data_IF_426963676870
#
_entry.id   IF_426963676870
#
_cell.length_a   1.000
_cell.length_b   1.000
_cell.length_c   1.000
_cell.angle_alpha   90.00
_cell.angle_beta   90.00
_cell.angle_gamma   90.00
#
_symmetry.space_group_name_H-M   'P 1'
#
loop_
_entity.id
_entity.type
_entity.pdbx_description
1 polymer ?
#
# COMPACT_ATOMS: atom_id res chain seq x y z
N UNK A 1 23.64 -2.56 4.11
CA UNK A 1 22.56 -1.60 3.75
C UNK A 1 22.25 -1.75 2.20
N UNK A 2 20.90 -1.70 1.80
CA UNK A 2 20.56 -2.28 0.38
C UNK A 2 20.77 -1.30 -0.71
N UNK A 3 21.20 -2.09 -1.64
CA UNK A 3 21.99 -0.75 -2.76
C UNK A 3 20.74 -0.41 -3.95
N UNK A 4 21.14 0.81 -4.58
CA UNK A 4 19.67 1.12 -5.16
C UNK A 4 19.64 0.03 -6.30
N UNK A 5 20.97 -0.12 -6.82
CA UNK A 5 20.83 -1.05 -7.94
C UNK A 5 20.20 -2.40 -7.61
N UNK A 6 20.53 -3.04 -6.66
CA UNK A 6 19.32 -4.32 -6.30
C UNK A 6 18.02 -3.85 -6.43
N UNK A 7 17.32 -3.03 -5.51
CA UNK A 7 16.15 -2.35 -5.79
C UNK A 7 15.36 -2.23 -6.72
N UNK A 8 16.28 -1.69 -8.05
CA UNK A 8 16.10 -1.77 -9.50
C UNK A 8 15.94 -2.53 -10.21
N UNK A 9 16.72 -3.55 -9.71
CA UNK A 9 16.53 -4.94 -10.52
C UNK A 9 15.41 -5.76 -10.32
N UNK A 10 14.94 -5.49 -9.12
CA UNK A 10 13.41 -6.15 -8.14
C UNK A 10 12.35 -6.05 -8.91
N UNK A 11 12.75 -4.23 -8.81
CA UNK A 11 11.29 -3.49 -9.42
C UNK A 11 11.06 -3.10 -11.16
N UNK A 12 12.04 -3.38 -11.69
CA UNK A 12 11.86 -3.80 -13.45
C UNK A 12 10.96 -5.23 -13.79
N UNK A 13 10.99 -6.12 -12.54
CA UNK A 13 10.48 -7.25 -12.86
C UNK A 13 8.91 -7.42 -12.46
N UNK A 14 8.31 -6.20 -12.17
CA UNK A 14 7.19 -6.38 -11.72
C UNK A 14 5.85 -5.67 -12.96
N UNK A 15 4.96 -6.34 -12.55
CA UNK A 15 4.01 -6.11 -13.73
C UNK A 15 2.78 -5.40 -12.57
N UNK A 16 1.22 -4.72 -13.06
CA UNK A 16 0.25 -4.62 -12.24
C UNK A 16 0.43 -4.15 -10.79
N UNK A 17 1.27 -3.07 -10.43
CA UNK A 17 2.41 -2.69 -9.67
C UNK A 17 0.92 -2.05 -8.42
N UNK A 18 1.14 -1.95 -7.13
CA UNK A 18 -0.08 -1.66 -6.24
C UNK A 18 0.78 -0.67 -5.22
N UNK A 19 0.61 0.05 -4.49
CA UNK A 19 0.80 1.13 -3.24
C UNK A 19 0.45 -0.34 -1.90
N UNK A 20 1.88 -0.86 -1.52
CA UNK A 20 1.73 -1.47 -0.22
C UNK A 20 1.76 -0.47 0.96
N UNK A 21 1.04 -0.75 2.21
CA UNK A 21 1.38 0.12 3.25
C UNK A 21 0.94 -0.90 4.22
N UNK A 22 1.48 -0.65 5.26
CA UNK A 22 1.41 -1.48 6.54
C UNK A 22 0.06 -0.49 7.83
N UNK A 23 -0.86 -1.48 7.95
CA UNK A 23 -1.52 -0.77 8.83
C UNK A 23 -1.23 -0.47 9.86
N UNK A 24 -1.17 1.46 10.10
CA UNK A 24 -0.40 1.85 11.36
C UNK A 24 -0.79 3.22 11.21
N UNK A 25 -0.47 4.06 11.66
CA UNK A 25 -0.54 5.31 11.85
C UNK A 25 -0.87 6.39 10.46
N UNK A 26 -0.20 5.87 9.17
CA UNK A 26 -0.65 6.74 8.15
C UNK A 26 -1.35 6.10 6.79
N UNK A 27 -1.86 4.80 7.34
CA UNK A 27 -2.10 3.80 6.24
C UNK A 27 -3.45 4.14 5.38
N UNK A 28 -4.41 4.98 6.24
CA UNK A 28 -5.69 5.44 6.05
C UNK A 28 -5.25 6.68 4.64
N UNK A 29 -4.66 7.63 5.03
CA UNK A 29 -3.86 8.56 3.88
C UNK A 29 -3.14 8.26 3.27
N UNK A 30 -2.50 7.13 3.25
CA UNK A 30 -1.54 6.95 2.12
C UNK A 30 -2.91 6.22 0.90
N UNK A 31 -3.79 5.75 1.64
CA UNK A 31 -4.98 4.72 0.70
C UNK A 31 -5.55 5.47 0.15
N UNK A 32 -6.49 6.89 0.61
CA UNK A 32 -6.77 7.89 0.37
C UNK A 32 -6.14 8.72 -1.15
N UNK A 33 -4.74 8.99 -0.52
CA UNK A 33 -3.71 9.97 -1.89
C UNK A 33 -3.38 9.25 -2.87
N UNK A 34 -3.89 7.23 -3.03
CA UNK A 34 -3.42 6.59 -3.73
C UNK A 34 -4.87 6.29 -4.58
N UNK A 35 -5.64 6.83 -4.32
CA UNK A 35 -7.07 7.00 -4.99
C UNK A 35 -7.29 7.78 -5.49
N UNK A 36 -6.96 9.11 -5.19
CA UNK A 36 -7.33 10.22 -6.04
C UNK A 36 -6.06 10.03 -7.36
N UNK A 37 -4.50 9.39 -7.10
CA UNK A 37 -3.75 8.93 -8.15
C UNK A 37 -4.41 8.04 -9.13
N UNK A 38 -5.71 7.58 -8.51
CA UNK A 38 -5.83 6.26 -9.78
C UNK A 38 -5.29 4.99 -9.45
N UNK A 39 -4.94 5.10 -8.25
CA UNK A 39 -3.54 3.55 -7.87
C UNK A 39 -4.32 2.63 -7.17
N UNK A 40 -4.18 1.45 -7.24
CA UNK A 40 -4.68 0.55 -6.63
C UNK A 40 -3.63 -0.01 -5.07
N UNK A 41 -4.43 -0.13 -3.77
CA UNK A 41 -3.64 -0.25 -2.45
C UNK A 41 -3.87 -1.61 -2.36
N UNK A 42 -2.60 -2.10 -1.15
CA UNK A 42 -3.09 -2.79 -0.09
C UNK A 42 -2.24 -2.85 1.11
N UNK A 43 -3.47 -2.62 2.01
CA UNK A 43 -2.74 -2.85 3.25
C UNK A 43 -2.20 -3.61 4.36
N UNK A 44 -1.97 -4.09 4.96
CA UNK A 44 -1.44 -5.00 5.78
C UNK A 44 -1.56 -5.01 6.77
N UNK A 45 -2.40 -5.53 7.98
CA UNK A 45 -2.62 -5.22 9.17
C UNK A 45 -2.64 -6.77 9.96
N UNK A 46 -2.33 -6.78 11.12
CA UNK A 46 -2.64 -7.51 12.13
C UNK A 46 -4.29 -8.36 12.00
N UNK A 47 -4.20 -9.69 12.02
CA UNK A 47 -5.46 -10.38 12.19
C UNK A 47 -6.13 -9.81 13.31
N UNK A 48 -7.88 -9.27 13.19
CA UNK A 48 -8.55 -7.98 14.10
C UNK A 48 -8.38 -6.85 14.06
N UNK A 49 -7.34 -6.04 13.65
CA UNK A 49 -7.68 -4.77 12.90
C UNK A 49 -7.81 -4.43 11.57
N UNK A 50 -8.08 -5.73 10.75
CA UNK A 50 -8.52 -5.24 9.69
C UNK A 50 -10.07 -3.92 9.29
N UNK A 51 -11.10 -4.20 10.19
CA UNK A 51 -12.00 -3.40 10.53
C UNK A 51 -11.84 -1.83 10.22
N UNK A 52 -10.83 -1.01 11.17
CA UNK A 52 -10.11 0.17 10.74
C UNK A 52 -10.26 1.00 8.97
N UNK A 53 -9.82 -0.42 7.95
CA UNK A 53 -9.37 -0.34 7.16
C UNK A 53 -10.18 -0.33 5.81
N UNK A 54 -11.11 -1.50 6.23
CA UNK A 54 -12.39 -2.15 5.91
C UNK A 54 -13.66 -0.78 5.62
N UNK A 55 -13.28 -0.28 6.87
CA UNK A 55 -15.00 0.93 7.46
C UNK A 55 -15.26 1.99 6.40
N UNK A 56 -14.71 2.24 5.14
CA UNK A 56 -14.23 3.53 4.34
C UNK A 56 -14.54 3.18 2.77
N UNK A 57 -15.40 2.80 2.37
CA UNK A 57 -15.93 2.41 0.87
C UNK A 57 -15.23 2.98 -0.13
N UNK A 58 -14.88 3.86 0.09
CA UNK A 58 -13.83 5.12 -0.87
C UNK A 58 -12.64 4.37 -1.05
N UNK A 59 -12.09 4.32 0.17
CA UNK A 59 -10.29 3.39 -0.11
C UNK A 59 -10.47 2.13 0.51
N UNK A 60 -11.49 1.59 0.30
CA UNK A 60 -11.45 0.15 1.38
C UNK A 60 -11.20 -0.62 0.14
#
# INVERSE_FOLDING_TARGET
MIKRSEIKKIVNDYSDVRIGVLGSHSALEVMDGAKDEGMQTVVYCQKGREITYKRFSRIA
#
